data_IF_888979940223
#
_entry.id   IF_888979940223
#
_cell.length_a   1.000
_cell.length_b   1.000
_cell.length_c   1.000
_cell.angle_alpha   90.00
_cell.angle_beta   90.00
_cell.angle_gamma   90.00
#
_symmetry.space_group_name_H-M   'P 1'
#
loop_
_entity.id
_entity.type
_entity.pdbx_description
1 polymer ?
#
# COMPACT_ATOMS: atom_id res chain seq x y z
N UNK A 1 8.72 -42.98 26.66
CA UNK A 1 7.36 -42.40 26.89
C UNK A 1 7.78 -40.88 26.61
N UNK A 2 9.40 -40.45 26.84
CA UNK A 2 9.65 -38.86 26.75
C UNK A 2 9.02 -38.16 25.16
N UNK A 3 9.64 -39.09 23.79
CA UNK A 3 9.99 -38.93 22.69
C UNK A 3 8.37 -38.13 21.94
N UNK A 4 7.02 -39.06 22.80
CA UNK A 4 5.98 -38.36 22.39
C UNK A 4 5.56 -36.98 22.69
N UNK A 5 5.68 -36.59 24.41
CA UNK A 5 5.89 -34.67 24.27
C UNK A 5 6.16 -34.45 23.65
N UNK A 6 7.37 -34.52 23.05
CA UNK A 6 8.27 -33.55 22.30
C UNK A 6 7.58 -33.44 20.82
N UNK A 7 6.92 -34.51 20.34
CA UNK A 7 6.30 -34.33 18.78
C UNK A 7 4.95 -33.29 19.16
N UNK A 8 4.14 -33.58 20.46
CA UNK A 8 3.25 -32.51 20.52
C UNK A 8 3.58 -30.96 20.73
N UNK A 9 4.41 -30.73 21.18
CA UNK A 9 5.26 -29.48 21.80
C UNK A 9 5.77 -28.83 20.32
N UNK A 10 6.02 -29.48 19.37
CA UNK A 10 6.52 -28.95 18.51
C UNK A 10 5.18 -29.18 17.35
N UNK A 11 4.35 -29.72 17.73
CA UNK A 11 3.00 -29.39 16.42
C UNK A 11 2.20 -28.29 17.10
N UNK A 12 2.53 -28.28 18.52
CA UNK A 12 1.42 -26.98 18.97
C UNK A 12 2.16 -26.02 18.38
N UNK A 13 3.65 -25.95 18.52
CA UNK A 13 4.36 -24.29 18.02
C UNK A 13 4.07 -24.26 16.40
N UNK A 14 4.27 -25.39 15.71
CA UNK A 14 4.29 -24.95 14.74
C UNK A 14 3.00 -24.42 13.80
N UNK A 15 1.79 -24.98 14.78
CA UNK A 15 0.30 -24.30 14.34
C UNK A 15 0.26 -23.24 14.85
N UNK A 16 0.67 -22.07 16.10
CA UNK A 16 0.99 -20.98 16.98
C UNK A 16 1.42 -20.39 15.49
N UNK A 17 2.60 -20.72 15.10
CA UNK A 17 3.46 -19.64 14.51
C UNK A 17 2.97 -19.71 12.93
N UNK A 18 2.16 -20.21 12.59
CA UNK A 18 1.74 -20.61 11.24
C UNK A 18 0.05 -19.26 11.34
N UNK A 19 -0.78 -19.21 12.84
CA UNK A 19 -2.37 -18.56 12.87
C UNK A 19 -1.25 -17.36 13.25
N UNK A 20 -0.24 -17.25 14.19
CA UNK A 20 0.83 -16.08 14.21
C UNK A 20 1.04 -15.40 12.79
N UNK A 21 1.46 -15.71 11.88
CA UNK A 21 2.34 -15.38 10.37
C UNK A 21 1.12 -14.58 10.23
N UNK A 22 0.00 -15.64 9.97
CA UNK A 22 -1.42 -15.48 9.06
C UNK A 22 -1.64 -14.24 9.68
N UNK A 23 -2.47 -13.95 10.53
CA UNK A 23 -2.68 -12.30 10.99
C UNK A 23 -2.18 -11.62 11.17
N UNK A 24 -0.49 -11.85 10.76
CA UNK A 24 0.44 -10.63 10.99
C UNK A 24 -0.01 -10.04 9.38
N UNK A 25 0.40 -10.85 8.29
CA UNK A 25 0.09 -10.84 6.93
C UNK A 25 -1.28 -10.15 6.60
N UNK A 26 -2.28 -10.47 7.42
CA UNK A 26 -3.84 -10.17 6.98
C UNK A 26 -3.82 -8.30 7.62
N UNK A 27 -3.26 -8.10 8.62
CA UNK A 27 -2.91 -6.58 8.82
C UNK A 27 -2.52 -6.05 8.26
N UNK A 28 -1.04 -6.73 8.05
CA UNK A 28 0.24 -5.98 7.78
C UNK A 28 -0.51 -5.49 5.96
N UNK A 29 -1.47 -6.52 5.41
CA UNK A 29 -2.07 -5.98 3.53
C UNK A 29 -3.20 -4.80 3.98
N UNK A 30 -3.85 -4.82 5.23
CA UNK A 30 -4.72 -3.78 5.43
C UNK A 30 -4.27 -2.37 5.68
N UNK A 31 -3.39 -2.71 6.54
CA UNK A 31 -1.94 -1.37 6.51
C UNK A 31 -2.06 -0.61 5.11
N UNK A 32 -1.11 -1.67 4.64
CA UNK A 32 -0.36 -1.43 3.29
C UNK A 32 -1.84 -0.42 2.35
N UNK A 33 -2.96 -1.42 2.33
CA UNK A 33 -3.96 -0.87 1.59
C UNK A 33 -4.65 0.37 2.03
N UNK A 34 -4.61 0.48 3.15
CA UNK A 34 -5.13 1.86 3.75
C UNK A 34 -4.06 3.24 3.40
N UNK A 35 -2.35 2.64 3.84
CA UNK A 35 -1.62 4.17 3.64
C UNK A 35 -1.75 4.34 1.94
N UNK A 36 -1.82 3.11 1.08
CA UNK A 36 -2.17 2.98 -0.54
C UNK A 36 -3.16 4.27 -0.43
N UNK A 37 -4.16 4.01 -0.48
CA UNK A 37 -5.66 4.55 -0.38
C UNK A 37 -5.17 6.25 0.19
N UNK A 38 -4.65 6.68 1.77
CA UNK A 38 -4.16 8.05 1.90
C UNK A 38 -3.46 8.72 1.14
N UNK A 39 -2.67 7.80 0.47
CA UNK A 39 -1.22 8.38 -0.78
C UNK A 39 -2.31 8.85 -1.73
N UNK A 40 -3.08 8.20 -2.66
CA UNK A 40 -3.91 8.37 -3.64
C UNK A 40 -4.75 10.04 -3.15
N UNK A 41 -5.62 10.15 -2.10
CA UNK A 41 -6.01 11.39 -1.55
C UNK A 41 -5.30 12.34 -1.76
N UNK A 42 -3.85 12.09 -0.77
CA UNK A 42 -3.07 13.15 -1.05
C UNK A 42 -2.41 13.53 -2.35
N UNK A 43 -2.23 12.21 -2.81
CA UNK A 43 -1.10 12.87 -4.11
C UNK A 43 -2.38 13.48 -5.26
N UNK A 44 -3.78 13.40 -5.53
CA UNK A 44 -4.42 14.08 -5.59
C UNK A 44 -5.16 15.59 -6.05
N UNK A 45 -4.92 15.55 -4.31
CA UNK A 45 -5.24 16.75 -3.96
C UNK A 45 -3.79 18.01 -3.80
N UNK A 46 -3.12 17.22 -3.91
CA UNK A 46 -1.61 18.38 -4.13
C UNK A 46 -1.63 19.32 -4.31
N UNK A 47 -1.24 20.16 -3.47
CA UNK A 47 -1.18 21.74 -4.33
C UNK A 47 0.54 22.20 -3.37
N UNK A 48 1.24 22.91 -4.49
CA UNK A 48 2.64 23.55 -4.03
C UNK A 48 2.37 24.85 -2.91
N UNK A 49 1.23 25.01 -2.62
CA UNK A 49 0.89 26.43 -1.82
C UNK A 49 1.08 25.58 -0.37
N UNK A 50 0.75 24.44 0.00
CA UNK A 50 0.45 23.87 1.07
C UNK A 50 1.93 23.29 1.86
N UNK A 51 2.03 23.79 3.31
CA UNK A 51 3.19 23.54 4.09
C UNK A 51 3.43 22.10 3.84
N UNK A 52 4.88 22.05 3.17
CA UNK A 52 5.87 20.60 3.24
C UNK A 52 7.30 21.00 3.74
N UNK A 53 8.03 20.38 3.69
CA UNK A 53 9.56 20.26 3.57
C UNK A 53 10.19 20.75 2.55
N UNK A 54 9.82 20.69 1.52
CA UNK A 54 10.64 21.63 0.38
C UNK A 54 9.61 22.99 0.10
N UNK A 55 8.49 23.30 0.21
CA UNK A 55 7.82 24.85 0.41
C UNK A 55 7.52 24.88 2.08
N UNK A 56 7.98 26.04 2.41
CA UNK A 56 7.42 27.03 3.08
C UNK A 56 6.17 27.55 2.96
N UNK A 57 4.99 26.38 2.82
CA UNK A 57 3.61 26.92 2.36
C UNK A 57 3.25 28.46 2.73
N UNK A 58 2.23 29.34 1.56
CA UNK A 58 2.16 30.50 2.23
C UNK A 58 0.62 30.28 3.04
N UNK A 59 0.02 29.41 2.71
CA UNK A 59 -1.02 29.19 4.12
C UNK A 59 -0.83 28.47 5.15
N UNK A 60 -0.90 28.88 5.80
CA UNK A 60 -1.21 28.45 7.14
C UNK A 60 -2.45 27.30 7.30
N UNK A 61 -2.93 27.02 6.64
CA UNK A 61 -3.64 25.56 6.89
C UNK A 61 -3.52 24.92 5.13
N UNK A 62 -3.27 23.46 5.43
CA UNK A 62 -3.15 22.55 4.17
C UNK A 62 -4.19 22.64 3.23
N UNK A 63 -4.69 22.79 1.98
CA UNK A 63 -5.58 21.98 1.01
C UNK A 63 -5.69 20.81 1.22
N UNK A 64 -4.54 20.32 1.34
CA UNK A 64 -4.57 18.99 0.92
C UNK A 64 -5.64 17.92 1.78
N UNK A 65 -6.12 17.23 1.49
CA UNK A 65 -7.46 16.40 1.79
C UNK A 65 -6.84 15.72 2.98
N UNK A 66 -5.57 15.13 3.04
CA UNK A 66 -4.61 14.42 4.05
C UNK A 66 -4.37 15.49 5.22
N UNK A 67 -4.55 16.90 5.10
CA UNK A 67 -4.19 17.46 6.11
C UNK A 67 -2.23 17.91 5.63
N UNK A 68 -2.01 18.28 6.55
CA UNK A 68 -0.61 18.75 6.63
C UNK A 68 -0.21 17.74 6.48
N UNK A 69 -0.06 16.59 7.04
CA UNK A 69 0.54 15.30 6.99
C UNK A 69 0.24 14.47 5.60
N UNK A 70 -1.13 14.80 4.87
CA UNK A 70 -1.21 13.88 3.44
C UNK A 70 -0.08 15.04 2.78
N UNK A 71 -0.27 16.30 2.64
CA UNK A 71 0.61 17.47 2.14
C UNK A 71 2.27 16.64 2.02
N UNK A 72 2.87 16.52 3.42
CA UNK A 72 4.09 16.20 3.35
C UNK A 72 4.12 14.38 2.49
N UNK A 73 3.46 13.98 2.87
CA UNK A 73 3.53 12.39 1.79
C UNK A 73 3.32 12.55 0.86
N UNK A 74 2.56 13.45 -0.10
CA UNK A 74 2.72 13.82 -1.49
C UNK A 74 4.20 14.62 -2.22
N UNK A 75 4.48 15.48 -1.27
CA UNK A 75 5.64 16.23 -1.48
C UNK A 75 6.73 15.69 -1.96
N UNK A 76 6.95 14.38 -0.48
CA UNK A 76 8.02 13.35 -0.21
C UNK A 76 8.53 12.68 -1.74
N UNK A 77 7.04 12.27 -2.34
CA UNK A 77 6.90 11.56 -3.28
C UNK A 77 7.00 12.10 -4.31
N UNK A 78 6.68 12.85 -4.39
CA UNK A 78 6.92 13.74 -5.97
C UNK A 78 8.36 14.59 -5.83
N UNK A 79 8.92 14.82 -4.82
CA UNK A 79 10.33 15.40 -4.72
C UNK A 79 11.21 13.99 -5.11
N UNK A 80 10.90 12.63 -4.72
CA UNK A 80 11.92 11.80 -5.07
C UNK A 80 11.76 10.51 -6.27
N UNK A 81 10.08 10.87 -6.46
CA UNK A 81 10.06 10.00 -7.96
C UNK A 81 9.24 11.06 -9.18
N UNK A 82 9.40 12.01 -8.61
CA UNK A 82 8.52 12.93 -9.87
C UNK A 82 7.10 12.74 -10.48
N UNK A 83 6.60 13.29 -11.38
CA UNK A 83 4.87 12.41 -11.57
C UNK A 83 5.01 11.27 -11.43
N UNK A 84 5.89 10.57 -11.80
CA UNK A 84 5.57 9.06 -12.10
C UNK A 84 4.84 8.56 -10.23
N UNK A 85 5.42 9.20 -9.49
CA UNK A 85 4.56 8.88 -7.92
C UNK A 85 3.59 9.18 -7.47
N UNK A 86 2.77 9.39 -8.97
CA UNK A 86 1.04 8.54 -8.79
C UNK A 86 0.79 7.45 -9.10
N UNK A 87 2.09 6.83 -9.60
CA UNK A 87 2.25 5.26 -9.38
C UNK A 87 2.40 4.25 -8.26
N UNK A 88 2.97 5.30 -6.64
CA UNK A 88 3.48 4.81 -5.77
C UNK A 88 2.27 3.72 -5.40
N UNK A 89 1.13 4.26 -5.21
CA UNK A 89 0.23 3.81 -5.04
C UNK A 89 -0.23 2.53 -5.28
N UNK A 90 -0.11 2.15 -6.53
CA UNK A 90 -0.48 1.81 -7.17
C UNK A 90 1.02 0.25 -7.12
N UNK A 91 2.02 0.66 -6.96
CA UNK A 91 3.17 -0.13 -6.01
C UNK A 91 2.98 -0.81 -5.40
N UNK A 92 2.20 0.06 -3.74
CA UNK A 92 1.68 -0.68 -2.55
C UNK A 92 0.95 -1.50 -3.09
N UNK A 93 -0.46 -1.29 -3.62
CA UNK A 93 -1.50 -2.13 -3.10
C UNK A 93 -0.77 -3.14 -3.80
N UNK A 94 0.18 -3.43 -5.04
CA UNK A 94 0.55 -4.77 -5.59
C UNK A 94 2.03 -4.99 -4.39
N UNK A 95 2.53 -4.91 -3.81
CA UNK A 95 2.98 -5.39 -2.89
C UNK A 95 2.40 -5.64 -1.93
N UNK A 96 1.29 -5.29 -1.39
CA UNK A 96 0.17 -5.74 -0.06
C UNK A 96 -0.22 -7.16 -0.73
N UNK A 97 -0.72 -7.28 -2.16
CA UNK A 97 -1.15 -7.75 -2.66
C UNK A 97 -0.16 -9.51 -2.93
N UNK A 98 0.86 -9.40 -3.28
CA UNK A 98 1.88 -9.88 -2.99
C UNK A 98 2.47 -10.73 -1.52
N UNK A 99 2.38 -9.79 -0.63
CA UNK A 99 2.37 -10.28 0.55
C UNK A 99 1.46 -11.38 1.25
N UNK A 100 -0.05 -11.24 0.23
CA UNK A 100 -1.01 -12.30 0.68
C UNK A 100 -1.26 -13.41 -0.02
N UNK A 101 -0.47 -13.15 -1.24
CA UNK A 101 -0.15 -14.17 -2.72
C UNK A 101 0.47 -14.97 -2.17
N UNK A 102 1.60 -14.96 -1.55
CA UNK A 102 3.03 -15.87 -0.97
C UNK A 102 1.95 -16.88 -0.44
N UNK A 103 0.39 -16.96 0.10
CA UNK A 103 0.35 -18.08 0.38
C UNK A 103 -1.15 -18.85 -0.75
N UNK A 104 -1.50 -18.30 -1.86
CA UNK A 104 -2.16 -18.65 -2.83
C UNK A 104 -1.04 -18.58 -3.88
N UNK A 105 -1.07 -19.51 -4.65
CA UNK A 105 -0.33 -20.41 -5.94
C UNK A 105 -0.16 -19.64 -6.92
N UNK A 106 -1.46 -19.18 -7.12
CA UNK A 106 -1.84 -18.43 -8.25
C UNK A 106 -2.28 -17.51 -9.30
N UNK A 107 -1.25 -16.68 -9.94
CA UNK A 107 -1.10 -16.13 -11.15
C UNK A 107 -2.45 -15.84 -11.62
N UNK A 108 -2.33 -14.55 -11.04
CA UNK A 108 -3.24 -13.31 -11.47
C UNK A 108 -2.14 -12.50 -11.47
N UNK A 109 -1.31 -12.50 -12.98
CA UNK A 109 -0.92 -11.21 -13.50
C UNK A 109 -1.39 -10.10 -12.98
N UNK A 110 -0.76 -9.21 -12.19
CA UNK A 110 -1.19 -7.97 -12.11
C UNK A 110 -1.45 -6.97 -12.32
N UNK A 111 0.18 -7.33 -13.87
CA UNK A 111 0.57 -6.55 -14.80
C UNK A 111 -0.87 -6.22 -15.62
N UNK A 112 -1.08 -7.52 -15.91
CA UNK A 112 -2.55 -7.99 -16.70
C UNK A 112 -3.72 -6.96 -16.47
N UNK A 113 -4.03 -6.78 -14.66
CA UNK A 113 -5.14 -6.01 -14.22
C UNK A 113 -4.34 -4.63 -14.12
N UNK A 114 -3.46 -4.69 -14.14
CA UNK A 114 -3.27 -3.18 -14.02
C UNK A 114 -3.12 -2.50 -15.67
N UNK A 115 -2.60 -3.42 -16.42
CA UNK A 115 -2.85 -2.91 -18.02
C UNK A 115 -4.42 -2.54 -18.47
N UNK A 116 -5.32 -3.98 -17.97
CA UNK A 116 -6.34 -3.58 -17.94
C UNK A 116 -7.36 -2.67 -17.23
N UNK A 117 -6.97 -2.12 -16.22
CA UNK A 117 -7.63 -1.14 -16.02
C UNK A 117 -7.25 0.26 -15.87
N UNK A 118 -6.18 0.09 -16.68
CA UNK A 118 -5.46 1.32 -17.79
C UNK A 118 -6.17 1.97 -18.86
N UNK A 119 -6.08 0.29 -19.42
CA UNK A 119 -6.72 0.65 -20.91
C UNK A 119 -8.21 0.50 -20.38
N UNK A 120 -8.86 0.35 -19.84
CA UNK A 120 -10.57 0.63 -19.12
C UNK A 120 -10.87 2.12 -18.87
N UNK A 121 -9.91 2.90 -17.96
CA UNK A 121 -10.00 4.36 -17.97
C UNK A 121 -9.91 5.15 -18.84
N UNK A 122 -8.88 4.88 -20.18
CA UNK A 122 -8.69 5.13 -21.43
C UNK A 122 -9.57 5.35 -22.22
N UNK A 123 -10.13 4.28 -22.07
CA UNK A 123 -11.84 3.61 -23.07
C UNK A 123 -13.12 4.41 -22.40
N UNK A 124 -12.68 4.59 -21.26
CA UNK A 124 -14.26 5.27 -20.51
C UNK A 124 -13.84 6.67 -20.86
N UNK A 125 -12.71 7.35 -20.52
CA UNK A 125 -12.18 8.53 -20.54
C UNK A 125 -12.69 9.43 -22.42
N UNK A 126 -12.71 8.54 -23.35
CA UNK A 126 -12.59 8.99 -24.63
C UNK A 126 -13.74 8.64 -25.05
N UNK A 127 -14.93 8.40 -24.24
CA UNK A 127 -15.78 8.21 -24.72
C UNK A 127 -17.18 9.55 -24.34
#
# INVERSE_FOLDING_TARGET
MAQASRKTDKKLSDTVLRQVTYGLRESAFLILVGVAAFLVLSLLSYTPADPAWTHTGQNAVAQNNGGVVGALFADITFYFIGYIGYLAPLALVFAAWRLTSLANILALDAEVIFFRLLGACVTFGAG
#
